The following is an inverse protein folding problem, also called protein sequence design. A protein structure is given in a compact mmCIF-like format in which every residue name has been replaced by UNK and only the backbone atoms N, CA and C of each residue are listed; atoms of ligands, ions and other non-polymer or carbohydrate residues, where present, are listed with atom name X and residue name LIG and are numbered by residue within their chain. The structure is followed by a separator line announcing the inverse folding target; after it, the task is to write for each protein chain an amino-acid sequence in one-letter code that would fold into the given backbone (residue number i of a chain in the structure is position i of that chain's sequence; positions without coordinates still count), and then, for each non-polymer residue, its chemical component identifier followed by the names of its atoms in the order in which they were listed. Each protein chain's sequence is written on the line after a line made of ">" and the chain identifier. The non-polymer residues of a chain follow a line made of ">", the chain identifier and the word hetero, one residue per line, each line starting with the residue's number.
data_IF_893489321175
#
_entry.id   IF_893489321175
#
_cell.length_a   1.000
_cell.length_b   1.000
_cell.length_c   1.000
_cell.angle_alpha   90.00
_cell.angle_beta   90.00
_cell.angle_gamma   90.00
#
_symmetry.space_group_name_H-M   'P 1'
#
loop_
_entity.id
_entity.type
_entity.pdbx_description
1 polymer ?
#
# COMPACT_ATOMS: atom_id res chain seq x y z
N UNK A 1 -2.81 -14.43 -14.66
CA UNK A 1 -2.25 -15.13 -13.52
C UNK A 1 -1.97 -14.48 -12.27
N UNK A 2 -2.40 -14.51 -11.37
CA UNK A 2 -1.96 -13.84 -9.64
C UNK A 2 -1.60 -14.87 -8.98
N UNK A 3 -0.86 -15.39 -8.65
CA UNK A 3 -0.37 -16.53 -7.85
C UNK A 3 -0.17 -15.95 -6.37
N UNK A 4 -1.52 -16.41 -5.27
CA UNK A 4 -1.81 -16.10 -4.03
C UNK A 4 -1.40 -17.18 -3.44
N UNK A 5 -0.48 -18.47 -3.43
CA UNK A 5 -0.07 -19.37 -2.52
C UNK A 5 1.02 -18.42 -1.87
N UNK A 6 0.75 -19.85 -0.64
CA UNK A 6 1.15 -19.62 0.82
C UNK A 6 3.23 -19.13 0.35
N UNK A 7 3.74 -19.92 -0.79
CA UNK A 7 5.07 -19.58 -1.15
C UNK A 7 5.76 -18.43 -2.21
N UNK A 8 4.29 -18.31 -3.37
CA UNK A 8 4.62 -17.34 -3.67
C UNK A 8 4.02 -15.61 -2.92
N UNK A 9 3.32 -15.38 -2.39
CA UNK A 9 2.93 -14.52 -1.29
C UNK A 9 4.29 -14.08 -0.16
N UNK A 10 4.76 -15.23 0.43
CA UNK A 10 5.71 -15.06 1.31
C UNK A 10 6.81 -14.70 0.60
N UNK A 11 7.20 -14.60 -0.87
CA UNK A 11 7.98 -14.23 -1.33
C UNK A 11 8.37 -12.91 -1.68
N UNK A 12 6.72 -12.60 -2.06
CA UNK A 12 6.98 -10.90 -2.23
C UNK A 12 6.45 -10.32 -0.59
N UNK A 13 5.67 -10.83 0.03
CA UNK A 13 6.16 -10.09 1.52
C UNK A 13 7.62 -10.07 2.31
N UNK A 14 8.41 -10.60 1.66
CA UNK A 14 9.96 -10.40 1.84
C UNK A 14 10.67 -8.88 1.75
N UNK A 15 9.90 -8.28 -0.17
CA UNK A 15 10.49 -8.00 -1.02
C UNK A 15 10.00 -6.71 -0.44
N UNK A 16 9.29 -6.26 0.47
CA UNK A 16 8.53 -5.13 0.97
C UNK A 16 9.18 -4.60 2.27
N UNK A 17 9.75 -3.14 2.43
CA UNK A 17 10.50 -2.93 3.20
C UNK A 17 9.85 -2.83 4.82
N UNK A 18 10.81 -3.22 5.74
CA UNK A 18 10.15 -3.74 7.26
C UNK A 18 8.44 -2.83 7.54
N UNK A 19 8.82 -1.56 7.81
CA UNK A 19 7.57 -0.76 8.30
C UNK A 19 6.28 -0.69 7.17
N UNK A 20 6.48 -1.38 5.82
CA UNK A 20 5.08 -1.31 4.73
C UNK A 20 4.81 -2.85 5.14
N UNK A 21 5.86 -4.04 5.31
CA UNK A 21 5.76 -5.14 5.96
C UNK A 21 5.02 -5.42 7.01
N UNK A 22 5.39 -5.01 8.13
CA UNK A 22 4.41 -4.79 9.69
C UNK A 22 3.03 -3.91 9.53
N UNK A 23 3.00 -2.92 8.96
CA UNK A 23 1.44 -2.37 8.41
C UNK A 23 0.57 -2.99 7.76
N UNK A 24 0.72 -4.06 6.95
CA UNK A 24 0.23 -4.79 6.52
C UNK A 24 -0.15 -6.49 6.67
N UNK A 25 0.28 -6.70 7.86
CA UNK A 25 0.41 -7.70 8.77
C UNK A 25 -0.56 -7.19 9.86
N UNK A 26 -0.96 -6.16 10.10
CA UNK A 26 -1.15 -5.67 11.51
C UNK A 26 -2.73 -6.14 11.59
N UNK A 27 -3.74 -6.74 10.59
CA UNK A 27 -5.16 -6.57 10.64
C UNK A 27 -5.34 -7.65 11.02
N UNK A 28 -4.26 -9.25 11.09
CA UNK A 28 -4.08 -10.54 12.10
C UNK A 28 -4.70 -11.76 10.95
N UNK A 29 -5.03 -11.00 9.47
CA UNK A 29 -5.83 -11.89 8.98
C UNK A 29 -4.52 -12.55 7.89
N UNK A 30 -4.09 -14.05 8.89
CA UNK A 30 -3.27 -14.59 8.09
C UNK A 30 -3.89 -15.80 7.52
N UNK A 31 -4.81 -15.73 7.74
CA UNK A 31 -5.71 -17.33 7.12
C UNK A 31 -4.49 -18.11 5.83
N UNK A 32 -3.93 -19.18 6.44
CA UNK A 32 -2.77 -20.12 5.92
C UNK A 32 -3.79 -21.05 4.88
N UNK A 33 -4.71 -20.89 4.98
CA UNK A 33 -5.46 -21.97 4.19
C UNK A 33 -5.65 -21.05 2.80
N UNK A 34 -4.64 -21.50 2.09
CA UNK A 34 -4.81 -20.80 0.71
C UNK A 34 -6.08 -21.72 -0.08
N UNK A 35 -7.04 -21.96 0.31
CA UNK A 35 -8.15 -22.60 -0.69
C UNK A 35 -9.52 -21.67 -0.48
N UNK A 36 -9.34 -20.73 -0.21
CA UNK A 36 -10.75 -20.48 -0.74
C UNK A 36 -11.07 -20.47 -2.12
N UNK A 37 -12.49 -20.46 -2.49
CA UNK A 37 -12.46 -20.39 -3.85
C UNK A 37 -12.19 -19.12 -4.75
N UNK A 38 -12.13 -18.17 -3.78
CA UNK A 38 -11.24 -17.00 -5.10
C UNK A 38 -9.90 -16.90 -4.93
N UNK A 39 -9.02 -17.98 -4.32
CA UNK A 39 -7.31 -18.46 -4.74
C UNK A 39 -7.44 -19.08 -5.50
N UNK A 40 -8.46 -20.44 -5.93
CA UNK A 40 -8.17 -21.26 -6.53
C UNK A 40 -8.79 -20.33 -8.04
N UNK A 41 -10.06 -19.39 -8.11
CA UNK A 41 -10.35 -18.69 -9.26
C UNK A 41 -8.88 -17.47 -9.50
N UNK A 42 -8.47 -16.31 -9.25
CA UNK A 42 -7.88 -15.42 -9.12
C UNK A 42 -6.32 -16.17 -10.16
N UNK A 43 -6.02 -17.80 -9.71
CA UNK A 43 -4.79 -18.74 -10.22
C UNK A 43 -5.13 -19.16 -11.88
N UNK A 44 -6.33 -19.04 -12.18
CA UNK A 44 -6.45 -18.97 -13.59
C UNK A 44 -6.33 -17.72 -14.72
N UNK A 45 -6.08 -17.73 -15.22
CA UNK A 45 -6.02 -16.48 -16.31
C UNK A 45 -7.37 -15.30 -16.36
N UNK A 46 -7.45 -14.96 -15.29
CA UNK A 46 -8.60 -13.81 -14.96
C UNK A 46 -8.28 -12.31 -15.74
N UNK A 47 -9.26 -12.01 -15.80
CA UNK A 47 -8.79 -10.05 -16.29
C UNK A 47 -9.25 -9.54 -15.23
N UNK A 48 -8.37 -8.48 -15.13
CA UNK A 48 -8.84 -7.40 -14.20
C UNK A 48 -9.94 -6.53 -13.58
N UNK A 49 -10.49 -6.61 -15.18
CA UNK A 49 -11.47 -6.04 -15.57
C UNK A 49 -12.95 -6.87 -14.32
N UNK A 50 -12.54 -8.26 -14.18
CA UNK A 50 -13.61 -9.53 -13.74
C UNK A 50 -12.98 -9.27 -12.14
N UNK A 51 -12.54 -8.58 -11.74
CA UNK A 51 -12.07 -8.65 -10.02
C UNK A 51 -13.10 -8.38 -9.38
N UNK A 52 -13.43 -6.84 -9.85
CA UNK A 52 -14.52 -6.45 -8.74
C UNK A 52 -15.43 -7.54 -8.21
N UNK A 53 -16.11 -7.85 -9.37
CA UNK A 53 -17.24 -8.59 -9.26
C UNK A 53 -16.76 -10.11 -8.77
N UNK A 54 -15.76 -10.50 -8.82
CA UNK A 54 -15.27 -11.42 -8.13
C UNK A 54 -15.60 -11.25 -6.89
N UNK A 55 -14.60 -10.14 -6.61
CA UNK A 55 -14.42 -9.90 -4.86
C UNK A 55 -15.95 -9.58 -3.99
N UNK A 56 -16.74 -9.60 -4.44
CA UNK A 56 -18.54 -8.62 -4.41
C UNK A 56 -18.99 -10.54 -4.55
N UNK A 57 -18.65 -11.68 -5.41
CA UNK A 57 -18.84 -13.21 -4.80
C UNK A 57 -18.70 -13.53 -4.09
N UNK A 58 -17.39 -13.81 -3.66
CA UNK A 58 -16.56 -14.11 -2.66
C UNK A 58 -16.37 -13.83 -1.29
N UNK A 59 -16.99 -12.58 -0.36
CA UNK A 59 -16.88 -11.59 0.71
C UNK A 59 -16.52 -12.25 1.59
N UNK A 60 -16.33 -13.58 1.99
CA UNK A 60 -15.83 -14.54 3.05
C UNK A 60 -14.20 -14.39 2.96
N UNK A 61 -14.22 -14.74 1.46
CA UNK A 61 -12.38 -15.07 1.16
C UNK A 61 -12.10 -14.15 1.25
N UNK A 62 -12.00 -12.75 0.91
CA UNK A 62 -11.66 -11.35 0.90
C UNK A 62 -11.24 -11.14 2.23
N UNK A 63 -12.39 -11.04 3.43
CA UNK A 63 -12.13 -11.22 4.83
C UNK A 63 -10.59 -11.88 5.32
N UNK A 64 -11.26 -13.33 4.67
CA UNK A 64 -10.39 -14.15 5.26
C UNK A 64 -8.63 -14.12 4.84
N UNK A 65 -8.33 -13.75 3.65
CA UNK A 65 -7.38 -12.41 2.90
C UNK A 65 -6.24 -12.02 3.82
N UNK A 66 -7.23 -11.00 4.86
CA UNK A 66 -6.38 -10.12 5.53
C UNK A 66 -5.69 -9.03 4.41
N UNK A 67 -5.56 -7.93 5.35
CA UNK A 67 -5.16 -6.59 4.79
C UNK A 67 -3.80 -6.96 3.84
N UNK A 68 -2.91 -7.98 3.70
CA UNK A 68 -1.54 -8.20 3.25
C UNK A 68 -2.09 -8.67 1.59
N UNK A 69 -2.54 -9.94 1.88
CA UNK A 69 -3.16 -10.32 0.53
C UNK A 69 -4.00 -9.32 -0.64
N UNK A 70 -4.86 -8.78 0.22
CA UNK A 70 -5.79 -7.99 -0.55
C UNK A 70 -5.15 -6.88 -1.24
N UNK A 71 -4.18 -6.21 -0.51
CA UNK A 71 -2.97 -5.09 -1.14
C UNK A 71 -1.83 -6.16 -2.06
N UNK A 72 -2.17 -7.31 -2.35
CA UNK A 72 -1.26 -7.66 -3.26
C UNK A 72 -2.40 -7.72 -4.67
N UNK A 73 -3.43 -8.59 -4.07
CA UNK A 73 -4.55 -8.48 -5.30
C UNK A 73 -4.61 -6.58 -6.40
N UNK A 74 -4.43 -5.73 -5.15
CA UNK A 74 -4.61 -4.25 -5.33
C UNK A 74 -3.51 -3.79 -6.68
N UNK A 75 -2.40 -4.64 -5.93
CA UNK A 75 -0.65 -4.24 -6.76
C UNK A 75 -0.73 -4.95 -7.65
N UNK A 76 -1.23 -6.24 -8.17
CA UNK A 76 -1.65 -6.67 -9.28
C UNK A 76 -2.14 -6.26 -10.03
N UNK A 77 -3.52 -5.51 -9.88
CA UNK A 77 -4.27 -4.90 -10.92
C UNK A 77 -4.10 -3.87 -11.30
N UNK A 78 -3.01 -2.67 -10.75
CA UNK A 78 -2.63 -1.62 -10.89
C UNK A 78 -1.54 -1.85 -12.05
N UNK A 79 -1.05 -3.16 -11.80
CA UNK A 79 0.19 -3.46 -13.04
C UNK A 79 -0.65 -4.27 -14.24
N UNK A 80 -1.81 -4.32 -14.33
CA UNK A 80 -2.36 -4.99 -15.42
C UNK A 80 -3.23 -3.83 -16.17
N UNK A 81 -3.90 -2.97 -15.50
CA UNK A 81 -4.56 -1.98 -16.21
C UNK A 81 -3.99 -0.75 -16.27
N UNK A 82 -2.73 -0.51 -16.22
CA UNK A 82 -2.17 1.15 -16.27
C UNK A 82 -2.12 0.91 -17.75
N UNK A 83 -2.23 2.14 -18.12
CA UNK A 83 -2.35 3.05 -17.13
C UNK A 83 -4.19 3.72 -16.71
N UNK A 84 -5.28 2.66 -17.00
CA UNK A 84 -6.15 3.40 -16.51
C UNK A 84 -7.14 2.66 -14.97
N UNK A 85 -5.76 2.12 -14.23
CA UNK A 85 -6.15 1.63 -13.34
C UNK A 85 -7.25 2.14 -12.34
N UNK A 86 -7.43 4.16 -12.35
CA UNK A 86 -8.77 4.46 -11.75
C UNK A 86 -9.93 3.61 -11.64
N UNK A 87 -10.55 3.81 -13.15
CA UNK A 87 -11.78 2.69 -13.64
C UNK A 87 -11.90 1.74 -12.62
N UNK A 88 -10.75 0.72 -12.55
CA UNK A 88 -11.18 -0.61 -11.78
C UNK A 88 -10.97 -0.49 -10.51
N UNK A 89 -10.20 0.40 -10.03
CA UNK A 89 -10.60 0.85 -8.79
C UNK A 89 -11.64 1.14 -8.07
N UNK A 90 -12.15 2.23 -9.30
CA UNK A 90 -13.76 2.84 -8.18
C UNK A 90 -14.42 1.53 -8.18
N UNK A 91 -14.63 0.52 -9.04
CA UNK A 91 -15.34 -0.56 -8.84
C UNK A 91 -15.00 -1.19 -7.91
N UNK A 92 -14.06 -1.81 -8.17
CA UNK A 92 -13.28 -2.23 -6.54
C UNK A 92 -14.09 -2.01 -5.46
N UNK A 93 -14.11 -0.49 -4.95
CA UNK A 93 -14.20 0.24 -3.99
C UNK A 93 -15.64 0.06 -3.93
N UNK A 94 -16.30 0.43 -4.58
CA UNK A 94 -17.87 0.54 -4.69
C UNK A 94 -18.21 1.79 -4.69
N UNK A 95 -16.84 2.67 -5.49
CA UNK A 95 -17.45 4.41 -5.94
C UNK A 95 -17.69 4.29 -7.13
N UNK A 96 -19.12 4.12 -7.31
CA UNK A 96 -19.96 4.06 -8.62
C UNK A 96 -20.65 5.18 -8.89
N UNK A 97 -20.66 5.87 -9.99
CA UNK A 97 -20.51 7.51 -10.17
C UNK A 97 -22.56 8.01 -9.98
N UNK A 98 -22.76 6.92 -9.58
CA UNK A 98 -24.61 7.37 -9.45
C UNK A 98 -24.77 7.55 -8.21
N UNK A 99 -24.34 7.79 -7.42
CA UNK A 99 -25.24 8.88 -6.38
C UNK A 99 -25.66 7.75 -4.89
N UNK A 100 -25.79 7.13 -4.76
CA UNK A 100 -26.53 6.32 -3.55
C UNK A 100 -25.58 5.17 -3.16
N UNK A 101 -24.60 4.78 -3.59
CA UNK A 101 -23.71 3.62 -3.10
C UNK A 101 -23.35 3.31 -1.81
N UNK A 102 -24.41 2.71 -1.14
CA UNK A 102 -23.27 1.91 0.27
C UNK A 102 -22.04 1.31 -0.37
N UNK A 103 -20.98 1.38 0.53
CA UNK A 103 -19.98 0.83 -0.15
C UNK A 103 -20.25 -0.72 0.05
N UNK A 104 -19.58 -1.41 -0.53
CA UNK A 104 -19.64 -2.95 -0.48
C UNK A 104 -19.03 -3.09 0.70
N UNK A 105 -19.02 -3.74 1.59
CA UNK A 105 -18.36 -4.51 2.62
C UNK A 105 -17.25 -4.67 2.38
N UNK A 106 -16.74 -5.50 1.48
CA UNK A 106 -15.60 -5.74 0.55
C UNK A 106 -14.78 -4.88 0.27
N UNK A 107 -15.54 -3.61 -0.51
CA UNK A 107 -14.70 -2.34 -0.74
C UNK A 107 -14.25 -1.30 0.16
N UNK A 108 -14.81 -1.43 1.52
CA UNK A 108 -14.89 -1.02 2.36
C UNK A 108 -13.13 -1.24 3.36
N UNK A 109 -13.14 -2.21 3.29
CA UNK A 109 -11.85 -3.14 3.48
C UNK A 109 -10.86 -2.90 2.34
N UNK A 110 -10.63 -2.85 0.81
CA UNK A 110 -9.86 -2.35 0.15
C UNK A 110 -9.37 -0.70 0.07
N UNK A 111 -10.61 -0.16 0.94
CA UNK A 111 -10.18 1.41 1.22
C UNK A 111 -9.58 1.50 2.29
N UNK A 112 -9.78 0.65 3.69
CA UNK A 112 -9.15 1.02 4.73
C UNK A 112 -7.22 0.56 4.36
N UNK A 113 -7.50 -0.56 3.57
CA UNK A 113 -5.99 -1.43 3.25
C UNK A 113 -5.40 0.00 2.56
N UNK A 114 -5.93 0.87 1.35
CA UNK A 114 -5.45 2.07 1.06
C UNK A 114 -5.05 3.15 1.90
N UNK A 115 -5.86 3.66 3.06
CA UNK A 115 -5.49 4.65 3.72
C UNK A 115 -4.10 3.76 4.88
N UNK A 116 -4.15 3.15 5.03
CA UNK A 116 -3.27 2.32 5.92
C UNK A 116 -1.89 2.35 5.39
N UNK A 117 -1.60 1.96 3.92
CA UNK A 117 -0.98 1.42 3.03
C UNK A 117 -0.05 3.51 2.92
N UNK A 118 -1.10 3.79 2.47
CA UNK A 118 -0.73 5.63 2.12
C UNK A 118 -0.71 6.24 3.30
N UNK A 119 -0.32 6.18 4.23
CA UNK A 119 0.04 6.31 6.03
C UNK A 119 1.38 6.12 5.96
N UNK A 120 1.60 5.02 5.86
CA UNK A 120 2.69 4.32 6.06
C UNK A 120 3.75 4.69 5.05
N UNK A 121 3.46 4.97 3.29
CA UNK A 121 4.24 5.36 2.40
C UNK A 121 4.73 6.84 2.71
N UNK A 122 3.32 7.81 3.39
CA UNK A 122 3.36 9.16 3.48
C UNK A 122 4.60 9.52 4.45
N UNK A 123 4.43 8.13 5.68
CA UNK A 123 5.48 8.65 6.60
C UNK A 123 7.12 8.88 6.01
N UNK A 124 7.21 7.47 5.22
CA UNK A 124 8.80 7.39 4.71
C UNK A 124 8.85 8.61 3.53
N UNK A 125 8.29 9.03 2.84
CA UNK A 125 8.61 10.24 2.19
C UNK A 125 8.72 11.57 2.87
N UNK A 126 7.87 11.88 3.86
CA UNK A 126 8.42 12.84 5.05
C UNK A 126 9.56 12.30 5.56
N UNK A 127 10.19 11.36 6.25
CA UNK A 127 11.03 10.98 6.25
C UNK A 127 12.44 10.95 5.60
N UNK A 128 12.29 10.54 4.02
CA UNK A 128 13.18 10.60 3.23
C UNK A 128 13.48 12.47 2.76
N UNK A 129 12.01 13.09 2.56
CA UNK A 129 12.27 14.83 2.24
C UNK A 129 13.24 15.31 3.58
N UNK A 130 13.08 15.00 4.71
CA UNK A 130 13.45 15.19 6.33
C UNK A 130 14.67 14.97 6.12
N UNK A 131 15.19 13.59 5.51
CA UNK A 131 16.53 13.28 5.71
C UNK A 131 17.65 13.96 4.33
N UNK A 132 17.03 14.04 3.41
CA UNK A 132 17.44 14.95 1.83
C UNK A 132 17.11 16.27 2.36
N UNK A 133 16.47 17.10 2.74
CA UNK A 133 16.39 18.21 3.37
C UNK A 133 17.71 18.13 4.29
N UNK A 134 19.12 18.45 3.83
CA UNK A 134 19.96 18.86 4.71
C UNK A 134 19.95 19.58 5.98
N UNK A 135 18.58 19.46 6.70
CA UNK A 135 18.61 20.67 8.24
C UNK A 135 19.80 20.16 8.79
N UNK A 136 20.40 19.17 9.10
CA UNK A 136 21.98 19.08 9.80
C UNK A 136 22.75 19.77 8.72
N UNK A 137 23.14 19.72 7.47
CA UNK A 137 23.63 20.78 7.02
C UNK A 137 23.61 22.19 6.76
N UNK A 138 22.28 22.79 7.24
CA UNK A 138 22.11 23.57 7.02
C UNK A 138 22.19 24.04 8.49
N UNK A 139 22.19 23.65 9.81
CA UNK A 139 22.63 24.26 11.05
C UNK A 139 23.87 24.18 11.14
N UNK A 140 24.51 23.31 10.43
CA UNK A 140 26.34 22.98 10.44
C UNK A 140 26.75 24.11 9.69
N UNK A 141 26.06 24.48 8.56
CA UNK A 141 26.32 26.09 7.61
C UNK A 141 26.20 27.15 8.83
N UNK A 142 24.93 27.04 9.23
CA UNK A 142 25.02 28.07 10.25
C UNK A 142 25.75 28.27 11.36
N UNK A 143 26.09 26.95 11.65
CA UNK A 143 27.44 27.32 12.98
C UNK A 143 28.67 27.71 12.38
N UNK A 144 29.19 27.05 10.98
CA UNK A 144 30.53 27.16 10.86
C UNK A 144 30.21 28.84 10.58
N UNK A 145 29.07 29.45 10.01
CA UNK A 145 28.96 30.89 9.89
C UNK A 145 29.05 31.30 11.00
N UNK A 146 28.20 31.67 12.22
CA UNK A 146 28.24 32.03 13.36
C UNK A 146 29.95 32.06 13.76
N UNK A 147 30.35 30.90 14.01
CA UNK A 147 31.71 30.66 14.69
C UNK A 147 33.17 31.85 13.96
N UNK A 148 32.83 31.99 12.23
CA UNK A 148 33.34 33.12 11.39
C UNK A 148 33.27 34.15 11.48
N UNK A 149 32.02 34.86 12.37
CA UNK A 149 31.62 35.90 12.24
C UNK A 149 31.78 36.41 14.11
N UNK A 150 32.02 35.31 14.97
CA UNK A 150 32.25 35.64 16.50
C UNK A 150 34.10 35.99 16.30
N UNK A 151 34.64 35.16 15.43
CA UNK A 151 35.96 35.15 15.23
C UNK A 151 36.67 36.70 14.40
N UNK A 152 35.69 37.23 13.99
CA UNK A 152 36.04 38.39 13.33
C UNK A 152 36.11 39.57 14.19
N UNK A 153 34.87 39.50 14.88
CA UNK A 153 35.07 40.78 16.31
C UNK A 153 35.76 40.43 17.31
N UNK A 154 36.72 39.29 17.65
CA UNK A 154 37.10 39.19 18.66
C UNK A 154 38.80 39.79 18.58
N UNK A 155 38.89 39.60 17.46
CA UNK A 155 40.16 40.24 17.09
C UNK A 155 40.78 41.73 16.97
N UNK A 156 40.74 42.48 17.63
CA UNK A 156 40.99 44.10 17.93
C UNK A 156 41.40 43.94 19.11
#
# INVERSE_FOLDING_TARGET
>A
MLDMTEHTFSLWLQKLPEDIREAVLSDGGTSSEGDGILVSVLRDDVAPSQIPELVREYPQDVRAFGRARRIRLMAWMAKKTYPDSHAVFRKLTGEEEDGSGSNSETGELFLEDIKIFAEVISKRQIQRMASENRLDAVVETAKTLENEITFSQGGM
#
